data_IF_686814441309
#
_entry.id   IF_686814441309
#
_cell.length_a   1.000
_cell.length_b   1.000
_cell.length_c   1.000
_cell.angle_alpha   90.00
_cell.angle_beta   90.00
_cell.angle_gamma   90.00
#
_symmetry.space_group_name_H-M   'P 1'
#
loop_
_entity.id
_entity.type
_entity.pdbx_description
1 polymer ?
#
# COMPACT_ATOMS: atom_id res chain seq x y z
N UNK A 1 -6.23 6.74 -20.85
CA UNK A 1 -6.84 6.54 -19.77
C UNK A 1 -6.18 6.85 -18.05
N UNK A 2 -5.89 7.94 -17.98
CA UNK A 2 -5.09 7.89 -16.49
C UNK A 2 -5.33 6.55 -15.48
N UNK A 3 -4.32 6.35 -14.65
CA UNK A 3 -4.81 5.41 -14.04
C UNK A 3 -4.06 6.30 -12.10
N UNK A 4 -4.65 5.73 -11.12
CA UNK A 4 -4.90 6.48 -9.91
C UNK A 4 -4.19 5.19 -8.85
N UNK A 5 -3.54 4.24 -9.52
CA UNK A 5 -3.44 3.26 -8.31
C UNK A 5 -2.24 2.16 -9.38
N UNK A 6 -1.23 1.84 -8.64
CA UNK A 6 -0.23 0.98 -9.05
C UNK A 6 0.01 -0.02 -7.96
N UNK A 7 0.71 -0.95 -8.46
CA UNK A 7 1.06 -2.22 -8.04
C UNK A 7 1.26 -3.68 -8.27
N UNK A 8 2.32 -3.76 -7.20
CA UNK A 8 3.70 -5.46 -7.87
C UNK A 8 4.14 -6.02 -6.37
N UNK A 9 3.81 -7.28 -6.77
CA UNK A 9 4.10 -8.33 -5.78
C UNK A 9 5.41 -8.95 -6.11
N UNK A 10 6.32 -9.33 -5.15
CA UNK A 10 7.52 -10.09 -5.44
C UNK A 10 7.56 -10.56 -4.04
N UNK A 11 7.67 -12.02 -4.44
CA UNK A 11 7.67 -12.90 -2.95
C UNK A 11 6.48 -12.23 -1.79
N UNK A 12 7.33 -12.36 -0.34
CA UNK A 12 5.97 -11.56 0.61
C UNK A 12 5.98 -10.11 0.45
N UNK A 13 6.69 -9.62 -0.41
CA UNK A 13 6.72 -8.16 -0.54
C UNK A 13 5.48 -7.44 -1.53
N UNK A 14 4.50 -7.02 -1.19
CA UNK A 14 3.16 -6.25 -1.55
C UNK A 14 3.54 -4.90 -1.41
N UNK A 15 3.79 -3.95 -2.77
CA UNK A 15 4.13 -2.84 -2.89
C UNK A 15 3.30 -2.17 -4.10
N UNK A 16 2.18 -0.83 -3.24
CA UNK A 16 1.51 -0.49 -4.00
C UNK A 16 1.68 1.07 -3.88
N UNK A 17 1.04 2.01 -4.71
CA UNK A 17 1.57 3.19 -4.91
C UNK A 17 0.03 4.06 -5.88
N UNK A 18 -0.24 5.12 -4.95
CA UNK A 18 -1.62 6.16 -5.03
C UNK A 18 -0.89 7.14 -5.84
N UNK A 19 -1.21 7.96 -6.29
CA UNK A 19 -1.19 8.99 -6.78
C UNK A 19 -1.54 10.23 -6.13
N UNK A 20 -1.97 11.69 -6.73
CA UNK A 20 -2.72 12.63 -5.38
C UNK A 20 -3.95 12.17 -5.85
N UNK A 21 -4.42 11.20 -6.69
CA UNK A 21 -6.38 11.33 -6.76
C UNK A 21 -6.89 9.66 -5.78
N UNK A 22 -7.83 9.98 -5.46
CA UNK A 22 -8.68 8.52 -4.98
C UNK A 22 -8.69 7.77 -6.21
N UNK A 23 -8.65 6.16 -6.17
CA UNK A 23 -8.56 5.51 -7.14
C UNK A 23 -10.57 4.98 -7.47
N UNK A 24 -10.64 4.85 -8.67
CA UNK A 24 -11.74 4.56 -8.78
C UNK A 24 -12.39 3.11 -8.61
N UNK A 25 -13.79 2.88 -8.64
CA UNK A 25 -14.18 1.33 -8.35
C UNK A 25 -13.38 0.66 -9.27
N UNK A 26 -13.68 0.90 -10.09
CA UNK A 26 -13.34 -0.05 -11.38
C UNK A 26 -11.43 -0.33 -10.69
N UNK A 27 -10.74 0.79 -10.79
CA UNK A 27 -9.78 0.55 -10.61
C UNK A 27 -9.30 -0.39 -9.43
N UNK A 28 -9.90 -0.28 -8.59
CA UNK A 28 -9.66 -1.00 -7.12
C UNK A 28 -10.43 -2.10 -7.17
N UNK A 29 -11.37 -2.53 -7.20
CA UNK A 29 -11.48 -3.82 -7.96
C UNK A 29 -10.79 -4.58 -9.02
N UNK A 30 -10.18 -3.88 -10.12
CA UNK A 30 -9.08 -4.55 -10.76
C UNK A 30 -7.93 -5.29 -9.94
N UNK A 31 -7.40 -4.44 -9.15
CA UNK A 31 -6.44 -4.15 -7.85
C UNK A 31 -6.71 -5.28 -6.49
N UNK A 32 -8.20 -5.52 -6.06
CA UNK A 32 -8.71 -6.62 -5.22
C UNK A 32 -8.89 -8.33 -6.11
N UNK A 33 -9.33 -8.12 -7.32
CA UNK A 33 -9.03 -9.23 -8.22
C UNK A 33 -7.94 -9.54 -8.25
N UNK A 34 -6.69 -8.96 -8.57
CA UNK A 34 -5.73 -9.06 -8.82
C UNK A 34 -4.50 -9.49 -7.45
N UNK A 35 -4.53 -8.70 -6.72
CA UNK A 35 -3.45 -8.68 -5.09
C UNK A 35 -4.07 -9.82 -4.22
N UNK A 36 -5.84 -9.89 -4.25
CA UNK A 36 -6.09 -10.65 -3.05
C UNK A 36 -5.42 -12.04 -2.46
N UNK A 37 -4.76 -12.76 -3.10
CA UNK A 37 -4.72 -14.13 -2.92
C UNK A 37 -3.44 -13.44 -2.30
N UNK A 38 -2.56 -12.78 -2.79
CA UNK A 38 -1.07 -12.68 -2.10
C UNK A 38 -0.66 -11.54 -1.04
N UNK A 39 -2.03 -10.86 -0.85
CA UNK A 39 -2.33 -10.18 0.70
C UNK A 39 -2.85 -10.72 1.74
N UNK A 40 -3.24 -12.14 1.37
CA UNK A 40 -4.46 -12.88 1.99
C UNK A 40 -2.90 -13.98 3.01
N UNK A 41 -2.07 -14.00 2.21
CA UNK A 41 -0.64 -15.03 2.59
C UNK A 41 -0.29 -14.62 3.62
N UNK A 42 -0.07 -15.11 5.27
CA UNK A 42 0.36 -14.99 6.31
C UNK A 42 1.59 -14.21 6.26
N UNK A 43 2.30 -14.65 6.02
CA UNK A 43 3.79 -13.61 5.63
C UNK A 43 3.77 -12.46 4.84
N UNK A 44 2.97 -11.70 4.47
CA UNK A 44 2.66 -10.87 3.55
C UNK A 44 3.13 -9.37 4.05
N UNK A 45 3.91 -8.49 3.29
CA UNK A 45 4.80 -7.16 4.00
C UNK A 45 4.27 -6.45 3.66
N UNK A 46 3.03 -5.33 3.39
CA UNK A 46 2.63 -4.48 2.35
C UNK A 46 2.94 -3.21 2.79
N UNK A 47 3.93 -2.54 1.54
CA UNK A 47 4.38 -0.95 1.48
C UNK A 47 3.32 -0.09 0.77
N UNK A 48 2.66 0.83 1.22
CA UNK A 48 2.01 1.71 0.09
C UNK A 48 2.63 3.29 0.39
N UNK A 49 2.69 4.08 -0.88
CA UNK A 49 2.81 4.92 -1.09
C UNK A 49 1.72 5.57 -1.87
N UNK A 50 1.07 7.03 -0.62
CA UNK A 50 0.30 7.84 -1.10
C UNK A 50 0.71 9.17 -1.38
N UNK A 51 0.19 9.72 -2.19
CA UNK A 51 0.94 10.83 -2.95
C UNK A 51 -0.80 12.17 -2.54
N UNK A 52 -1.56 11.37 -1.96
CA UNK A 52 -2.37 11.74 -1.35
C UNK A 52 -3.99 11.17 -1.50
N UNK A 53 -3.87 10.40 -2.55
CA UNK A 53 -4.82 9.63 -3.07
C UNK A 53 -5.26 8.25 -1.68
N UNK A 54 -6.17 7.70 -1.84
CA UNK A 54 -6.91 6.78 -0.51
C UNK A 54 -7.90 5.94 -1.12
N UNK A 55 -8.28 4.66 -0.72
CA UNK A 55 -9.45 3.89 -0.78
C UNK A 55 -10.48 4.87 -0.17
N UNK A 56 -11.80 4.41 -0.80
CA UNK A 56 -13.45 5.13 0.33
C UNK A 56 -13.01 3.86 1.38
N UNK A 57 -13.98 4.12 2.76
CA UNK A 57 -14.41 3.30 3.29
C UNK A 57 -15.32 1.81 2.74
N UNK A 58 -15.72 2.01 1.60
CA UNK A 58 -16.61 1.02 1.10
C UNK A 58 -15.80 0.13 0.21
N UNK A 59 -14.39 0.76 -0.50
CA UNK A 59 -13.37 -0.09 -0.69
C UNK A 59 -12.58 -0.66 0.02
N UNK A 60 -11.90 0.20 0.66
CA UNK A 60 -11.72 -0.99 2.17
C UNK A 60 -11.62 -2.32 2.52
N UNK A 61 -13.64 -1.95 2.61
CA UNK A 61 -14.27 -3.36 3.22
C UNK A 61 -14.41 -4.31 1.76
N UNK A 62 -14.34 -4.15 0.81
CA UNK A 62 -14.14 -4.62 -0.16
C UNK A 62 -13.29 -5.59 -0.04
N UNK A 63 -11.93 -5.33 -0.04
CA UNK A 63 -10.36 -5.67 0.32
C UNK A 63 -10.34 -6.34 1.03
N UNK A 64 -10.84 -5.66 2.78
CA UNK A 64 -11.20 -6.76 3.73
C UNK A 64 -12.03 -7.99 3.60
N UNK A 65 -12.98 -8.14 2.83
CA UNK A 65 -14.13 -9.33 2.60
C UNK A 65 -13.02 -10.26 2.04
N UNK A 66 -12.48 -10.22 0.69
CA UNK A 66 -11.44 -10.62 0.11
C UNK A 66 -10.00 -11.10 0.46
N UNK A 67 -9.92 -10.51 1.52
CA UNK A 67 -8.65 -10.81 2.10
C UNK A 67 -8.60 -11.47 3.87
N UNK A 68 -9.55 -11.54 4.51
CA UNK A 68 -10.41 -12.13 5.61
C UNK A 68 -9.62 -11.40 6.85
N UNK A 69 -10.04 -11.89 7.97
CA UNK A 69 -9.33 -10.23 9.14
C UNK A 69 -8.30 -10.71 9.65
N UNK A 70 -7.39 -11.51 9.20
CA UNK A 70 -5.91 -11.36 9.35
C UNK A 70 -5.71 -10.14 9.80
N UNK A 71 -4.68 -9.44 10.25
CA UNK A 71 -3.98 -8.53 10.06
C UNK A 71 -2.72 -8.86 9.73
N UNK A 72 -1.99 -7.87 8.57
CA UNK A 72 -1.01 -7.87 8.27
C UNK A 72 0.21 -6.81 8.25
N UNK A 73 1.64 -6.46 8.72
CA UNK A 73 2.24 -5.44 8.53
C UNK A 73 1.75 -4.84 7.11
N UNK A 74 1.68 -3.25 7.85
CA UNK A 74 1.23 -2.40 6.58
C UNK A 74 2.04 -1.23 7.15
N UNK A 75 2.77 -0.44 5.93
CA UNK A 75 3.28 0.55 6.17
C UNK A 75 2.57 1.46 4.88
N UNK A 76 2.22 2.59 5.49
CA UNK A 76 1.89 3.72 4.71
C UNK A 76 2.99 4.94 4.88
N UNK A 77 3.80 5.58 3.27
CA UNK A 77 4.67 6.25 3.41
C UNK A 77 3.83 7.46 2.53
N UNK A 78 3.78 8.63 3.39
CA UNK A 78 2.90 9.74 3.39
C UNK A 78 3.41 10.85 4.12
N UNK A 79 3.50 11.94 3.18
CA UNK A 79 3.32 13.29 3.63
C UNK A 79 2.24 14.10 4.31
N UNK A 80 1.27 13.16 4.08
CA UNK A 80 0.05 14.18 3.94
C UNK A 80 -0.58 13.50 5.37
N UNK A 81 -0.80 15.09 6.44
CA UNK A 81 -0.86 14.81 7.35
C UNK A 81 -2.50 14.08 8.27
N UNK A 82 -3.37 14.87 7.72
CA UNK A 82 -5.04 13.75 7.68
C UNK A 82 -4.55 12.49 7.05
N UNK A 83 -3.62 11.82 6.04
CA UNK A 83 -3.69 10.17 6.35
C UNK A 83 -3.07 9.89 7.10
N UNK A 84 -1.91 10.24 7.79
CA UNK A 84 -1.18 10.25 9.13
C UNK A 84 -1.83 9.67 10.00
N UNK A 85 -3.05 10.94 10.57
CA UNK A 85 -4.11 10.86 11.88
C UNK A 85 -5.22 9.42 11.48
N UNK A 86 -5.78 9.57 10.25
CA UNK A 86 -6.63 8.43 9.85
C UNK A 86 -5.89 6.82 9.94
N UNK A 87 -4.90 6.88 10.00
CA UNK A 87 -3.94 5.54 10.31
C UNK A 87 -3.64 5.69 11.65
N UNK A 88 -3.28 6.46 12.42
CA UNK A 88 -3.50 5.84 14.08
C UNK A 88 -4.68 5.99 14.24
N UNK A 89 -5.75 5.94 13.61
CA UNK A 89 -6.96 5.84 14.44
C UNK A 89 -7.21 4.17 14.25
N UNK A 90 -6.57 3.82 12.63
CA UNK A 90 -6.96 2.17 12.52
C UNK A 90 -6.15 1.30 12.93
N UNK A 91 -5.14 1.77 13.86
CA UNK A 91 -4.31 1.17 14.48
C UNK A 91 -5.48 0.37 15.78
N UNK A 92 -6.41 0.95 16.12
CA UNK A 92 -7.20 0.11 17.02
C UNK A 92 -7.82 -1.02 16.45
N UNK A 93 -7.58 -0.95 15.13
CA UNK A 93 -8.16 -2.53 14.30
C UNK A 93 -7.44 -3.22 13.73
N UNK A 94 -5.96 -2.23 13.30
CA UNK A 94 -4.57 -2.93 12.69
C UNK A 94 -3.28 -2.93 13.50
N UNK A 95 -2.89 -3.07 14.52
CA UNK A 95 -2.17 -2.55 15.80
C UNK A 95 -0.58 -2.43 14.45
N UNK A 96 -0.44 -3.32 13.60
CA UNK A 96 0.58 -3.99 13.12
C UNK A 96 0.29 -3.04 11.78
N UNK A 97 -0.22 -1.80 11.51
CA UNK A 97 0.11 -0.30 10.65
C UNK A 97 0.45 0.53 11.30
N UNK A 98 1.69 1.11 10.52
CA UNK A 98 2.37 2.13 11.04
C UNK A 98 2.24 3.17 9.39
N UNK A 99 2.33 4.55 9.70
CA UNK A 99 2.52 5.93 8.50
C UNK A 99 4.00 6.28 9.04
N UNK A 100 4.61 6.56 8.03
CA UNK A 100 6.08 7.12 7.86
C UNK A 100 5.89 8.29 6.97
N UNK A 101 6.85 9.21 7.11
CA UNK A 101 7.16 10.22 5.88
C UNK A 101 7.39 9.70 4.44
N UNK A 102 7.26 10.10 3.14
CA UNK A 102 8.04 9.37 2.39
C UNK A 102 9.39 9.30 2.08
N UNK A 103 10.08 10.02 2.76
CA UNK A 103 11.75 10.14 2.96
C UNK A 103 11.90 9.03 4.21
N UNK A 104 11.46 8.26 4.87
CA UNK A 104 11.23 7.38 5.72
C UNK A 104 11.25 5.84 5.45
N UNK A 105 11.59 5.37 4.18
CA UNK A 105 11.72 4.27 3.38
C UNK A 105 12.57 3.27 4.34
N UNK A 106 13.72 3.86 4.60
CA UNK A 106 14.45 2.88 5.10
C UNK A 106 14.02 2.05 6.55
N UNK A 107 12.95 3.40 7.41
CA UNK A 107 12.69 2.94 8.42
C UNK A 107 11.02 2.34 8.42
N UNK A 108 10.34 2.29 7.13
CA UNK A 108 9.28 1.53 6.85
C UNK A 108 9.63 0.21 6.66
N UNK A 109 11.39 -0.29 6.43
CA UNK A 109 11.68 -1.40 5.75
C UNK A 109 11.96 -2.14 7.12
N UNK A 110 12.52 -1.24 8.16
CA UNK A 110 12.85 -1.73 9.59
C UNK A 110 11.68 -2.18 10.09
N UNK A 111 10.00 -1.35 10.01
CA UNK A 111 9.00 -1.69 10.52
C UNK A 111 8.74 -3.04 9.91
N UNK A 112 8.46 -3.44 8.56
CA UNK A 112 8.27 -4.10 8.18
C UNK A 112 9.34 -5.68 8.01
N UNK A 113 10.43 -5.43 8.46
CA UNK A 113 11.04 -6.32 8.81
C UNK A 113 11.72 -6.94 7.42
N UNK A 114 11.70 -5.69 6.40
CA UNK A 114 12.53 -6.34 5.03
C UNK A 114 13.93 -6.61 5.06
N UNK A 115 14.23 -8.04 4.89
CA UNK A 115 15.79 -8.50 4.16
C UNK A 115 16.04 -7.39 3.45
N UNK A 116 17.05 -7.37 3.13
CA UNK A 116 18.41 -6.34 2.46
C UNK A 116 18.08 -6.81 0.84
N UNK A 117 17.85 -7.73 0.22
CA UNK A 117 17.51 -7.80 -1.15
C UNK A 117 15.95 -7.27 -1.12
N UNK A 118 14.95 -7.41 -0.17
CA UNK A 118 13.41 -6.78 -0.32
C UNK A 118 13.79 -5.30 -0.04
N UNK A 119 14.25 -4.47 0.49
CA UNK A 119 14.64 -3.21 0.89
C UNK A 119 14.88 -2.34 -0.35
N UNK A 120 16.21 -3.28 -0.88
CA UNK A 120 16.52 -2.58 -2.55
C UNK A 120 15.49 -2.88 -3.32
N UNK A 121 15.07 -4.28 -3.33
CA UNK A 121 13.87 -4.08 -4.25
C UNK A 121 12.21 -3.45 -4.40
N UNK A 122 12.30 -2.89 -2.77
CA UNK A 122 11.39 -1.80 -2.27
C UNK A 122 10.97 -0.56 -3.29
N UNK A 123 12.96 0.28 -3.08
CA UNK A 123 13.34 1.40 -3.60
C UNK A 123 12.90 1.34 -4.94
N UNK A 124 13.51 0.02 -5.88
CA UNK A 124 13.38 -0.23 -7.60
C UNK A 124 11.57 0.12 -7.67
N UNK A 125 10.99 -1.16 -6.57
CA UNK A 125 9.11 -1.09 -7.05
C UNK A 125 8.57 0.45 -7.03
N UNK A 126 8.90 1.19 -5.40
CA UNK A 126 8.08 2.30 -5.89
C UNK A 126 8.64 3.38 -6.65
N UNK A 127 9.99 3.50 -7.47
CA UNK A 127 10.30 4.23 -8.18
C UNK A 127 9.61 4.11 -9.54
N UNK A 128 9.18 2.62 -10.15
CA UNK A 128 8.73 2.01 -10.90
C UNK A 128 7.25 2.55 -11.19
N UNK A 129 6.61 1.97 -10.05
CA UNK A 129 5.34 2.05 -10.18
C UNK A 129 4.97 3.84 -10.08
N UNK A 130 5.48 4.77 -9.43
CA UNK A 130 5.60 6.86 -9.58
C UNK A 130 5.62 6.77 -10.83
N UNK A 131 6.79 6.00 -11.91
CA UNK A 131 6.99 6.21 -13.41
C UNK A 131 5.45 6.46 -13.88
N UNK A 132 5.19 4.85 -13.75
CA UNK A 132 3.99 4.31 -14.31
C UNK A 132 2.88 5.38 -14.44
N UNK A 133 2.39 5.42 -12.99
CA UNK A 133 1.11 6.52 -13.00
C UNK A 133 1.47 7.60 -13.31
N UNK A 134 2.56 8.26 -13.34
CA UNK A 134 2.95 9.50 -14.49
C UNK A 134 2.94 9.45 -15.58
N UNK A 135 3.21 7.96 -15.78
CA UNK A 135 3.59 8.19 -17.44
C UNK A 135 1.70 7.83 -18.18
N UNK A 136 0.79 7.15 -16.81
CA UNK A 136 -0.47 7.15 -17.86
C UNK A 136 -1.29 8.35 -17.53
N UNK A 137 -0.82 9.39 -16.77
CA UNK A 137 -1.75 10.91 -16.74
C UNK A 137 -1.59 11.39 -18.03
#
# INVERSE_FOLDING_TARGET
MGSNLSWRTEGRLHVCVHNERDPTNVEWQRYVNSSSEHVAKLDVRILILSRGGSPSGDQRRVLMSAIGKRTKPVALLTDNAIARTVVVAMRFFNPTMKAFKTSEVSEASDFLGLTQNERSRAVVLLAELERELAQAG
#
